data_IF_438731556285
#
_entry.id   IF_438731556285
#
_cell.length_a   1.000
_cell.length_b   1.000
_cell.length_c   1.000
_cell.angle_alpha   90.00
_cell.angle_beta   90.00
_cell.angle_gamma   90.00
#
_symmetry.space_group_name_H-M   'P 1'
#
loop_
_entity.id
_entity.type
_entity.pdbx_description
1 polymer ?
#
# COMPACT_ATOMS: atom_id res chain seq x y z
N UNK A 1 -24.82 46.36 16.59
CA UNK A 1 -23.12 45.54 16.64
C UNK A 1 -22.52 46.02 15.97
N UNK A 2 -21.52 46.71 16.75
CA UNK A 2 -20.75 47.97 16.52
C UNK A 2 -19.78 47.41 14.84
N UNK A 3 -19.51 48.43 13.99
CA UNK A 3 -18.98 48.31 12.97
C UNK A 3 -17.54 47.40 12.99
N UNK A 4 -17.45 47.09 14.16
CA UNK A 4 -15.70 46.89 14.37
C UNK A 4 -15.85 45.10 14.93
N UNK A 5 -17.33 44.84 15.06
CA UNK A 5 -17.74 43.73 15.68
C UNK A 5 -17.90 42.79 14.41
N UNK A 6 -18.79 43.44 13.40
CA UNK A 6 -19.23 42.83 12.61
C UNK A 6 -17.83 42.42 11.44
N UNK A 7 -16.92 43.07 11.06
CA UNK A 7 -15.78 43.26 11.07
C UNK A 7 -14.53 42.06 11.68
N UNK A 8 -14.03 42.04 12.54
CA UNK A 8 -13.52 40.76 13.05
C UNK A 8 -14.22 39.61 13.44
N UNK A 9 -15.41 39.03 13.40
CA UNK A 9 -16.45 38.09 12.82
C UNK A 9 -15.96 38.01 12.00
N UNK A 10 -16.34 39.12 10.21
CA UNK A 10 -15.82 38.21 9.12
C UNK A 10 -14.49 38.02 8.79
N UNK A 11 -13.62 38.49 9.50
CA UNK A 11 -11.57 38.11 9.37
C UNK A 11 -11.99 36.49 10.15
N UNK A 12 -12.59 36.17 11.50
CA UNK A 12 -12.36 34.97 12.07
C UNK A 12 -13.16 34.03 11.18
N UNK A 13 -14.33 34.27 10.48
CA UNK A 13 -15.36 33.02 9.61
C UNK A 13 -14.33 32.81 8.04
N UNK A 14 -13.05 34.07 7.58
CA UNK A 14 -12.51 33.95 6.82
C UNK A 14 -10.90 32.75 6.87
N UNK A 15 -10.44 33.23 8.10
CA UNK A 15 -9.60 32.39 8.59
C UNK A 15 -9.85 30.81 9.64
N UNK A 16 -11.30 30.44 9.66
CA UNK A 16 -11.70 29.42 9.88
C UNK A 16 -11.65 28.96 8.43
N UNK A 17 -12.29 29.17 7.42
CA UNK A 17 -12.64 28.94 6.05
C UNK A 17 -11.21 28.43 5.45
N UNK A 18 -10.41 28.90 5.68
CA UNK A 18 -8.55 28.96 5.76
C UNK A 18 -8.62 27.97 6.20
N UNK A 19 -8.61 27.72 7.32
CA UNK A 19 -7.81 26.60 8.27
C UNK A 19 -8.30 25.53 8.06
N UNK A 20 -9.72 25.03 7.68
CA UNK A 20 -10.23 24.18 7.09
C UNK A 20 -9.98 23.15 5.85
N UNK A 21 -9.86 25.04 4.83
CA UNK A 21 -9.29 24.44 3.27
C UNK A 21 -7.77 24.04 3.62
N UNK A 22 -7.02 24.32 4.57
CA UNK A 22 -5.81 23.88 3.94
C UNK A 22 -5.49 22.29 5.13
N UNK A 23 -6.67 22.54 6.28
CA UNK A 23 -6.63 20.76 6.77
C UNK A 23 -7.18 19.93 5.55
N UNK A 24 -8.13 20.04 4.82
CA UNK A 24 -8.43 19.28 4.28
C UNK A 24 -8.00 19.45 2.67
N UNK A 25 -6.98 20.24 2.56
CA UNK A 25 -5.80 20.07 1.29
C UNK A 25 -5.20 19.22 1.69
N UNK A 26 -4.20 18.92 2.63
CA UNK A 26 -3.25 18.24 3.46
C UNK A 26 -4.00 16.75 3.84
N UNK A 27 -5.06 16.67 4.03
CA UNK A 27 -5.83 15.23 4.07
C UNK A 27 -5.83 14.25 2.73
N UNK A 28 -6.16 15.44 1.69
CA UNK A 28 -6.59 14.83 0.30
C UNK A 28 -4.86 14.35 -0.29
N UNK A 29 -4.26 15.24 0.08
CA UNK A 29 -2.60 15.01 -0.35
C UNK A 29 -2.02 13.73 0.16
N UNK A 30 -2.26 13.48 1.23
CA UNK A 30 -1.63 12.45 2.13
C UNK A 30 -1.66 11.00 1.32
N UNK A 31 -3.04 10.45 0.87
CA UNK A 31 -2.96 9.41 -0.26
C UNK A 31 -1.94 9.49 -1.22
N UNK A 32 -1.62 10.45 -1.70
CA UNK A 32 -0.39 10.87 -3.01
C UNK A 32 1.37 10.40 -2.44
N UNK A 33 1.33 10.36 -0.84
CA UNK A 33 2.26 10.04 -0.25
C UNK A 33 2.56 8.91 0.02
N UNK A 34 1.84 8.00 -0.55
CA UNK A 34 2.50 6.63 -0.64
C UNK A 34 3.13 6.31 -1.28
N UNK A 35 4.46 5.21 -0.87
CA UNK A 35 5.28 4.38 -1.85
C UNK A 35 5.71 3.52 -1.49
N UNK A 36 6.00 2.41 -3.11
CA UNK A 36 6.37 1.13 -2.74
C UNK A 36 7.44 1.10 -3.21
N UNK A 37 8.50 0.23 -2.29
CA UNK A 37 10.21 -0.01 -2.46
C UNK A 37 10.26 -1.49 -2.78
N UNK A 38 10.63 -2.25 -3.69
CA UNK A 38 10.21 -3.42 -4.34
C UNK A 38 11.71 -3.37 -3.07
N UNK A 39 11.61 -4.97 -2.85
CA UNK A 39 12.33 -5.53 -1.72
C UNK A 39 12.48 -6.81 -2.88
N UNK A 40 12.15 -7.66 -3.00
CA UNK A 40 12.39 -8.68 -4.27
C UNK A 40 11.56 -9.14 -5.31
N UNK A 41 12.36 -9.54 -6.44
CA UNK A 41 11.32 -10.03 -7.35
C UNK A 41 11.29 -11.80 -7.43
N UNK A 42 10.72 -12.64 -6.99
CA UNK A 42 10.49 -13.86 -7.82
C UNK A 42 10.12 -14.97 -8.86
N UNK A 43 10.50 -15.15 -9.76
CA UNK A 43 10.13 -15.36 -10.86
C UNK A 43 9.59 -16.77 -10.90
N UNK A 44 7.72 -16.99 -11.49
CA UNK A 44 7.41 -18.17 -12.08
C UNK A 44 8.57 -19.17 -13.06
N UNK A 45 8.95 -20.07 -12.76
CA UNK A 45 9.57 -21.12 -13.50
C UNK A 45 9.74 -21.17 -15.29
N UNK A 46 8.11 -20.65 -15.57
CA UNK A 46 8.07 -20.40 -17.24
C UNK A 46 8.42 -18.79 -17.61
N UNK A 47 8.59 -18.04 -16.48
CA UNK A 47 9.11 -16.52 -16.13
C UNK A 47 7.93 -15.51 -16.72
N UNK A 48 6.52 -15.97 -16.79
CA UNK A 48 5.25 -15.79 -17.12
C UNK A 48 4.95 -14.56 -16.41
N UNK A 49 5.00 -15.20 -14.89
CA UNK A 49 4.83 -14.31 -14.07
C UNK A 49 5.46 -14.06 -12.59
N UNK A 50 5.36 -13.36 -12.11
CA UNK A 50 6.72 -12.67 -11.11
C UNK A 50 5.61 -12.87 -9.79
N UNK A 51 6.28 -13.09 -8.64
CA UNK A 51 5.84 -12.25 -6.95
C UNK A 51 6.41 -11.14 -6.75
N UNK A 52 6.36 -10.23 -6.59
CA UNK A 52 6.75 -8.67 -5.85
C UNK A 52 6.73 -9.01 -4.46
N UNK A 53 7.77 -9.03 -3.48
CA UNK A 53 7.91 -8.23 -2.40
C UNK A 53 8.22 -7.08 -2.09
N UNK A 54 7.07 -6.30 -1.65
CA UNK A 54 7.48 -4.59 -1.25
C UNK A 54 7.29 -4.43 -0.30
N UNK A 55 7.71 -3.13 0.34
CA UNK A 55 7.16 -2.29 1.56
C UNK A 55 6.18 -1.03 0.90
N UNK A 56 5.74 -0.59 1.47
CA UNK A 56 4.36 0.26 1.28
C UNK A 56 4.46 1.29 3.09
N UNK A 57 5.16 2.13 2.05
CA UNK A 57 4.69 3.57 3.34
C UNK A 57 3.99 4.58 2.85
N UNK A 58 3.32 5.16 3.61
CA UNK A 58 2.31 6.32 3.26
C UNK A 58 2.91 7.19 4.31
N UNK A 59 3.72 7.23 5.23
CA UNK A 59 4.24 8.33 6.10
C UNK A 59 3.80 8.32 7.63
N UNK A 60 4.89 8.80 8.13
CA UNK A 60 4.99 8.45 9.63
C UNK A 60 4.13 8.20 10.39
N UNK A 61 2.62 8.44 10.59
CA UNK A 61 1.62 8.07 11.11
C UNK A 61 1.05 6.45 10.71
N UNK A 62 1.36 6.18 9.59
CA UNK A 62 0.62 4.98 9.14
C UNK A 62 1.42 3.74 9.16
N UNK A 63 2.94 3.46 9.63
CA UNK A 63 3.58 3.19 9.45
C UNK A 63 4.03 1.75 8.14
N UNK A 64 4.83 1.17 8.35
CA UNK A 64 5.52 0.92 7.49
C UNK A 64 4.82 -1.04 7.15
N UNK A 65 4.18 -1.39 5.77
CA UNK A 65 3.92 -2.83 5.48
C UNK A 65 4.74 -3.51 4.58
N UNK A 66 4.47 -4.95 4.59
CA UNK A 66 4.67 -5.66 3.91
C UNK A 66 3.87 -6.36 2.71
N UNK A 67 3.92 -6.02 1.83
CA UNK A 67 2.99 -6.65 0.95
C UNK A 67 3.74 -7.27 -0.24
N UNK A 68 2.62 -8.22 -0.95
CA UNK A 68 2.96 -9.29 -1.34
C UNK A 68 1.81 -9.10 -2.81
N UNK A 69 2.16 -8.73 -4.11
CA UNK A 69 1.87 -8.71 -5.40
C UNK A 69 2.45 -10.26 -6.34
N UNK A 70 1.43 -10.60 -7.21
CA UNK A 70 1.96 -11.48 -7.95
C UNK A 70 1.34 -10.39 -9.34
N UNK A 71 2.00 -10.49 -10.64
CA UNK A 71 2.26 -9.18 -11.37
C UNK A 71 2.99 -10.01 -12.84
N UNK A 72 2.23 -10.27 -14.11
CA UNK A 72 2.71 -10.62 -15.59
C UNK A 72 3.95 -10.16 -15.89
N UNK A 73 5.19 -10.63 -16.40
CA UNK A 73 6.42 -10.46 -16.67
C UNK A 73 7.02 -9.08 -17.17
N UNK A 74 5.94 -8.50 -18.05
CA UNK A 74 5.97 -7.11 -18.43
C UNK A 74 4.93 -6.02 -17.74
N UNK A 75 4.52 -6.09 -16.70
CA UNK A 75 4.17 -5.23 -15.43
C UNK A 75 4.91 -4.93 -14.61
N UNK A 76 4.40 -4.03 -14.05
CA UNK A 76 5.53 -3.04 -13.12
C UNK A 76 4.70 -3.02 -11.86
N UNK A 77 5.16 -2.80 -10.70
CA UNK A 77 4.69 -2.03 -9.54
C UNK A 77 4.57 -0.63 -9.72
N UNK A 78 3.51 0.20 -9.43
CA UNK A 78 3.19 1.72 -9.01
C UNK A 78 3.60 1.84 -8.38
N UNK A 79 3.56 3.37 -7.43
CA UNK A 79 3.59 3.82 -6.49
C UNK A 79 2.45 3.70 -5.53
N UNK A 80 1.77 4.10 -6.03
CA UNK A 80 0.12 3.78 -5.47
C UNK A 80 -0.65 2.59 -5.48
N UNK A 81 -0.20 1.37 -6.45
CA UNK A 81 -0.24 -0.45 -5.97
C UNK A 81 -0.19 -0.91 -4.84
N UNK A 82 -1.22 -1.95 -4.50
CA UNK A 82 -1.45 -2.12 -2.92
C UNK A 82 -1.29 -3.88 -3.78
N UNK A 83 -0.35 -4.29 -2.40
CA UNK A 83 -0.67 -5.91 -2.50
C UNK A 83 -1.85 -6.73 -2.78
N UNK A 84 -2.32 -7.08 -4.04
CA UNK A 84 -3.01 -7.99 -4.32
C UNK A 84 -3.78 -9.36 -3.62
N UNK A 85 -2.50 -9.96 -3.17
CA UNK A 85 -2.68 -11.15 -2.30
C UNK A 85 -1.98 -11.52 -0.73
N UNK A 86 -1.22 -10.58 -0.20
CA UNK A 86 -0.90 -10.37 0.68
C UNK A 86 -0.41 -9.32 1.82
N UNK A 87 -1.13 -8.80 2.92
CA UNK A 87 -0.68 -7.60 3.56
C UNK A 87 -0.35 -8.13 4.87
N UNK A 88 1.30 -7.47 5.58
CA UNK A 88 1.44 -7.56 6.92
C UNK A 88 2.05 -6.76 7.38
N UNK A 89 1.60 -6.26 8.19
CA UNK A 89 2.61 -4.70 9.29
C UNK A 89 4.03 -5.20 9.43
N UNK A 90 5.07 -3.88 9.02
CA UNK A 90 6.13 -4.21 9.39
C UNK A 90 6.99 -3.91 8.18
N UNK A 91 8.35 -4.06 8.01
CA UNK A 91 9.35 -3.83 7.32
C UNK A 91 9.60 -5.29 6.27
N UNK A 92 9.44 -5.60 5.11
CA UNK A 92 9.96 -7.37 4.65
C UNK A 92 10.46 -8.09 4.72
N UNK A 93 12.20 -7.16 5.37
CA UNK A 93 12.93 -7.93 6.19
C UNK A 93 12.95 -8.62 7.52
N UNK A 94 12.17 -7.94 7.84
CA UNK A 94 11.62 -8.89 9.47
C UNK A 94 10.24 -9.56 9.23
N UNK A 95 9.43 -9.47 8.21
CA UNK A 95 8.15 -10.50 8.50
C UNK A 95 8.54 -12.24 8.59
N UNK A 96 9.73 -12.44 8.05
CA UNK A 96 9.66 -14.13 7.99
C UNK A 96 9.24 -14.73 6.68
N UNK A 97 8.53 -13.65 6.03
CA UNK A 97 7.79 -14.09 5.39
C UNK A 97 8.30 -14.83 3.67
N UNK A 98 8.32 -16.18 3.52
CA UNK A 98 8.95 -16.92 2.03
C UNK A 98 7.92 -16.99 1.33
N UNK A 99 8.76 -16.87 0.09
CA UNK A 99 7.78 -17.27 -1.39
C UNK A 99 8.44 -17.99 -2.09
N UNK A 100 8.16 -18.98 -2.71
CA UNK A 100 8.35 -20.09 -3.73
C UNK A 100 6.96 -20.66 -4.42
N UNK A 101 7.76 -20.33 -5.81
CA UNK A 101 6.82 -21.18 -6.91
C UNK A 101 6.56 -22.77 -7.15
N UNK A 102 5.74 -23.56 -6.40
CA UNK A 102 5.47 -24.94 -6.62
C UNK A 102 5.30 -25.34 -8.03
N UNK A 103 5.12 -24.16 -9.08
CA UNK A 103 5.05 -24.57 -10.65
C UNK A 103 4.53 -23.21 -11.55
N UNK A 104 4.00 -23.35 -12.32
CA UNK A 104 4.01 -22.06 -13.31
C UNK A 104 2.63 -21.45 -12.97
N UNK A 105 1.37 -21.98 -12.22
CA UNK A 105 0.50 -21.36 -11.47
C UNK A 105 -0.02 -21.79 -10.15
N UNK A 106 1.27 -22.12 -9.46
CA UNK A 106 1.34 -21.96 -7.89
C UNK A 106 2.40 -21.57 -7.26
N UNK A 107 1.53 -20.70 -6.18
CA UNK A 107 2.84 -19.95 -5.37
C UNK A 107 2.16 -21.10 -3.79
N UNK A 108 3.06 -20.76 -3.34
CA UNK A 108 3.75 -21.09 -2.08
C UNK A 108 4.01 -20.09 -0.75
N UNK A 109 3.40 -19.13 -0.20
CA UNK A 109 3.88 -18.68 0.84
C UNK A 109 4.16 -19.15 2.13
N UNK A 110 5.26 -19.04 2.99
CA UNK A 110 5.48 -19.62 4.62
C UNK A 110 5.55 -18.08 5.95
N UNK A 111 5.07 -18.68 6.50
CA UNK A 111 5.44 -17.78 8.11
C UNK A 111 4.09 -16.50 7.54
N UNK A 112 3.12 -16.82 6.85
CA UNK A 112 1.94 -15.65 6.91
C UNK A 112 1.52 -15.91 8.42
N UNK A 113 1.39 -14.52 8.94
CA UNK A 113 0.53 -14.13 10.22
C UNK A 113 -0.99 -13.99 9.89
N UNK A 114 -1.09 -13.26 8.94
CA UNK A 114 -2.18 -12.67 8.50
C UNK A 114 -3.11 -13.26 7.49
N UNK A 115 -4.67 -13.53 7.39
CA UNK A 115 -5.04 -13.68 6.54
C UNK A 115 -5.05 -13.21 5.13
N UNK A 116 -4.51 -14.31 4.16
CA UNK A 116 -4.43 -13.86 2.23
C UNK A 116 -5.86 -12.81 2.35
N UNK A 117 -5.49 -12.14 1.24
CA UNK A 117 -6.44 -11.43 0.37
C UNK A 117 -7.36 -12.02 -0.50
N UNK A 118 -6.50 -13.05 -1.07
CA UNK A 118 -6.48 -13.50 -2.31
C UNK A 118 -6.39 -14.99 -2.19
N UNK A 119 -7.05 -16.23 -2.37
CA UNK A 119 -6.27 -17.86 -2.38
C UNK A 119 -5.94 -17.81 -4.25
N UNK A 120 -6.48 -17.08 -4.99
CA UNK A 120 -6.19 -17.11 -6.43
C UNK A 120 -5.88 -15.74 -6.94
N UNK A 121 -5.13 -15.46 -7.90
CA UNK A 121 -4.95 -14.45 -9.23
C UNK A 121 -4.65 -14.97 -10.54
N UNK A 122 -5.92 -14.55 -11.10
CA UNK A 122 -6.07 -14.94 -12.26
C UNK A 122 -6.09 -16.38 -12.10
N UNK A 123 -5.22 -17.62 -13.22
CA UNK A 123 -5.24 -18.80 -13.14
C UNK A 123 -3.88 -19.10 -12.03
N UNK A 124 -3.42 -18.61 -11.21
CA UNK A 124 -2.51 -18.59 -10.14
C UNK A 124 -3.19 -19.24 -8.94
N UNK A 125 -2.80 -19.97 -8.25
CA UNK A 125 -2.91 -20.80 -6.54
C UNK A 125 -2.34 -20.07 -6.13
N UNK A 126 -2.73 -19.22 -5.20
CA UNK A 126 -1.86 -19.09 -3.61
C UNK A 126 -2.05 -20.28 -2.69
N UNK A 127 -1.23 -20.71 -1.95
CA UNK A 127 -1.28 -22.02 -0.90
C UNK A 127 -0.54 -21.23 0.17
N UNK A 128 -1.37 -21.24 1.33
CA UNK A 128 -0.39 -20.98 2.79
C UNK A 128 0.47 -21.97 3.72
N UNK A 129 1.21 -22.12 4.32
CA UNK A 129 1.51 -22.66 5.30
C UNK A 129 2.28 -22.17 6.49
#
# INVERSE_FOLDING_TARGET
MSKVIKAVFGVLLVLVVIAIGGLAAVWLSLDDMCGNQVESEIWAPNRANKVVIFQRDCGATTGFSTQLSILASGEELHSDDAGNFYIETGHPKNSGIEVEWLGPKSVLIKGATRPLRATEIGDIKIVSE
#
